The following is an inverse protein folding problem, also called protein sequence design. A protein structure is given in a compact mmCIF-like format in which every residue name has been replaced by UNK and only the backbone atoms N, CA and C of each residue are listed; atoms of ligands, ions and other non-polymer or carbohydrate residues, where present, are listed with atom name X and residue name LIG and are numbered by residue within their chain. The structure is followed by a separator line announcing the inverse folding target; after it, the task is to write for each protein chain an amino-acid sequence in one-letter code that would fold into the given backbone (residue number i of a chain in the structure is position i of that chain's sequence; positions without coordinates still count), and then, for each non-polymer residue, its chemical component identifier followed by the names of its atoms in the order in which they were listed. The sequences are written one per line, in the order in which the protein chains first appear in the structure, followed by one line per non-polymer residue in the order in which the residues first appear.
data_IF_130602615846
#
_entry.id   IF_130602615846
#
_cell.length_a   1.000
_cell.length_b   1.000
_cell.length_c   1.000
_cell.angle_alpha   90.00
_cell.angle_beta   90.00
_cell.angle_gamma   90.00
#
_symmetry.space_group_name_H-M   'P 1'
#
loop_
_entity.id
_entity.type
_entity.pdbx_description
1 polymer ?
#
# COMPACT_ATOMS: atom_id res chain seq x y z
N UNK A 1 5.24 -19.06 3.73
CA UNK A 1 4.35 -19.28 2.77
C UNK A 1 3.95 -17.51 2.36
N UNK A 2 3.85 -17.65 0.81
CA UNK A 2 4.05 -16.45 0.74
C UNK A 2 2.29 -15.99 0.60
N UNK A 3 1.93 -14.58 1.80
CA UNK A 3 0.69 -14.48 2.59
C UNK A 3 -0.54 -14.22 1.12
N UNK A 4 -1.06 -14.94 0.28
CA UNK A 4 -1.65 -14.58 -0.55
C UNK A 4 -2.76 -13.68 -0.41
N UNK A 5 -2.16 -12.62 -0.66
CA UNK A 5 -2.86 -10.83 -0.48
C UNK A 5 -4.49 -11.48 -1.04
N UNK A 6 -5.61 -10.54 -0.31
CA UNK A 6 -6.47 -10.70 -0.83
C UNK A 6 -6.72 -9.51 -1.91
N UNK A 7 -7.77 -9.93 -2.81
CA UNK A 7 -7.81 -9.06 -3.84
C UNK A 7 -8.48 -7.45 -3.40
N UNK A 8 -8.35 -6.37 -3.50
CA UNK A 8 -8.96 -5.28 -3.19
C UNK A 8 -9.88 -5.17 -3.93
N UNK A 9 -11.02 -4.74 -2.68
CA UNK A 9 -12.69 -4.57 -2.50
C UNK A 9 -12.89 -3.36 -2.45
N UNK A 10 -13.98 -2.93 -2.43
CA UNK A 10 -14.66 -1.44 -2.70
C UNK A 10 -14.66 -1.32 -1.14
N UNK A 11 -15.36 -2.50 -0.43
CA UNK A 11 -15.07 -2.44 0.91
C UNK A 11 -13.84 -1.76 1.80
N UNK A 12 -13.05 -2.38 1.18
CA UNK A 12 -11.45 -1.60 1.78
C UNK A 12 -11.40 0.10 1.74
N UNK A 13 -12.47 0.52 1.22
CA UNK A 13 -12.66 1.71 0.93
C UNK A 13 -14.12 2.69 1.83
N UNK A 14 -14.71 1.35 2.86
CA UNK A 14 -16.12 2.51 3.52
C UNK A 14 -15.68 3.41 4.15
N UNK A 15 -14.42 3.91 5.19
CA UNK A 15 -14.12 4.54 5.73
C UNK A 15 -13.09 5.63 4.95
N UNK A 16 -13.26 5.34 3.47
CA UNK A 16 -12.01 6.00 3.02
C UNK A 16 -12.64 7.49 2.72
N UNK A 17 -11.86 9.12 2.36
CA UNK A 17 -12.60 9.82 1.64
C UNK A 17 -11.94 10.11 0.53
N UNK A 18 -12.80 10.38 -0.45
CA UNK A 18 -12.41 10.33 -1.63
C UNK A 18 -11.60 11.76 -2.01
N UNK A 19 -10.00 11.43 -2.73
CA UNK A 19 -10.73 10.57 -3.76
C UNK A 19 -10.19 8.80 -3.83
N UNK A 20 -9.60 8.79 -2.45
CA UNK A 20 -9.25 7.07 -2.59
C UNK A 20 -10.56 5.91 -2.91
N UNK A 21 -10.35 5.48 -3.55
CA UNK A 21 -11.00 4.41 -4.37
C UNK A 21 -10.03 3.26 -5.13
N UNK A 22 -10.35 1.66 -5.17
CA UNK A 22 -9.95 1.14 -6.17
C UNK A 22 -9.52 1.62 -7.60
N UNK A 23 -10.04 2.08 -8.32
CA UNK A 23 -9.70 3.80 -9.71
C UNK A 23 -8.12 4.20 -9.12
N UNK A 24 -8.43 4.93 -7.93
CA UNK A 24 -7.73 6.01 -7.87
C UNK A 24 -6.30 4.84 -7.40
N UNK A 25 -6.32 3.91 -6.90
CA UNK A 25 -4.98 3.11 -6.11
C UNK A 25 -4.70 2.92 -7.62
N UNK A 26 -5.15 2.38 -8.33
CA UNK A 26 -4.36 1.99 -9.72
C UNK A 26 -4.07 2.73 -10.68
N UNK A 27 -4.75 3.80 -11.09
CA UNK A 27 -4.61 4.99 -11.66
C UNK A 27 -2.69 5.82 -11.03
N UNK A 28 -2.98 5.68 -9.77
CA UNK A 28 -1.01 5.91 -9.00
C UNK A 28 -0.23 5.05 -9.42
N UNK A 29 -0.96 3.54 -9.45
CA UNK A 29 0.23 2.69 -9.66
C UNK A 29 0.64 2.84 -11.14
N UNK A 30 -0.40 2.82 -12.25
CA UNK A 30 -0.25 2.71 -13.47
C UNK A 30 1.23 4.06 -13.87
N UNK A 31 0.44 5.45 -12.85
CA UNK A 31 1.21 6.81 -13.52
C UNK A 31 3.01 6.71 -12.74
N UNK A 32 2.58 5.87 -11.66
CA UNK A 32 4.19 5.70 -11.21
C UNK A 32 5.14 4.75 -11.27
N UNK A 33 4.67 3.46 -12.47
CA UNK A 33 4.80 2.05 -12.87
C UNK A 33 5.58 1.64 -11.41
N UNK A 34 4.35 1.55 -10.23
CA UNK A 34 4.92 1.13 -8.87
C UNK A 34 4.41 -0.57 -9.46
N UNK A 35 5.17 -1.08 -8.54
CA UNK A 35 4.58 -2.25 -8.47
C UNK A 35 3.93 -3.16 -6.95
N UNK A 36 4.89 -2.50 -5.85
CA UNK A 36 4.17 -2.61 -4.89
C UNK A 36 4.71 -1.47 -3.76
N UNK A 37 3.90 -1.52 -2.80
CA UNK A 37 4.25 -0.76 -1.87
C UNK A 37 3.80 -1.50 -0.53
N UNK A 38 5.31 -1.33 0.27
CA UNK A 38 4.82 -2.46 1.31
C UNK A 38 5.26 -1.68 2.93
N UNK A 39 4.32 -1.52 3.95
CA UNK A 39 4.37 -1.22 5.31
C UNK A 39 4.96 -1.52 6.23
N UNK A 40 6.26 -0.85 6.98
CA UNK A 40 7.30 -1.85 8.17
C UNK A 40 6.58 -1.35 9.25
N UNK A 41 5.52 -0.39 9.70
CA UNK A 41 5.13 0.49 10.73
C UNK A 41 5.93 1.79 11.17
N UNK A 42 5.48 1.97 12.13
CA UNK A 42 6.47 3.79 12.27
C UNK A 42 6.32 4.59 10.93
N UNK A 43 5.20 5.05 10.03
CA UNK A 43 5.07 5.29 8.96
C UNK A 43 6.35 5.20 7.82
N UNK A 44 7.47 4.13 7.81
CA UNK A 44 8.12 3.70 7.06
C UNK A 44 7.61 2.78 5.62
N UNK A 45 7.33 3.18 4.84
CA UNK A 45 7.56 2.30 3.42
C UNK A 45 8.26 2.01 2.25
N UNK A 46 8.23 1.32 2.06
CA UNK A 46 9.20 0.89 0.69
C UNK A 46 8.63 0.96 -0.48
N UNK A 47 8.36 1.70 -1.10
CA UNK A 47 8.21 1.23 -2.75
C UNK A 47 8.87 0.77 -3.80
N UNK A 48 8.14 -0.50 -4.51
CA UNK A 48 8.99 -0.71 -5.62
C UNK A 48 8.38 -0.44 -6.98
N UNK A 49 9.35 -0.54 -8.26
CA UNK A 49 8.57 -0.28 -9.76
C UNK A 49 7.97 -1.46 -9.87
N UNK A 50 8.01 -1.26 -11.08
CA UNK A 50 7.29 -3.05 -11.66
C UNK A 50 8.39 -3.72 -12.27
N UNK A 51 9.63 -3.28 -12.31
CA UNK A 51 11.33 -3.31 -12.59
C UNK A 51 12.17 -3.86 -11.25
N UNK A 52 11.13 -3.68 -9.85
CA UNK A 52 11.78 -4.27 -8.85
C UNK A 52 12.78 -3.22 -8.21
N UNK A 53 12.86 -2.08 -9.00
CA UNK A 53 13.82 -0.70 -8.53
C UNK A 53 12.64 -0.37 -7.40
N UNK A 54 14.13 0.67 -6.22
CA UNK A 54 13.16 1.64 -5.24
C UNK A 54 13.00 2.30 -5.95
N UNK A 55 11.86 3.20 -5.63
CA UNK A 55 11.06 4.26 -6.04
C UNK A 55 11.31 5.28 -4.98
N UNK A 56 12.22 6.13 -4.91
CA UNK A 56 12.66 7.16 -3.61
C UNK A 56 12.28 8.56 -4.44
N UNK A 57 11.70 9.41 -3.49
CA UNK A 57 11.81 10.99 -3.49
C UNK A 57 13.24 11.19 -3.95
N UNK A 58 13.20 12.19 -4.86
CA UNK A 58 14.53 13.16 -5.05
C UNK A 58 14.36 14.29 -5.22
N UNK A 59 15.12 15.34 -4.11
CA UNK A 59 16.36 15.16 -3.57
C UNK A 59 16.15 14.41 -2.27
N UNK A 60 16.79 13.28 -1.86
CA UNK A 60 17.05 12.77 -0.30
C UNK A 60 16.37 13.70 0.44
N UNK A 61 14.92 12.85 1.08
CA UNK A 61 14.43 13.40 2.36
C UNK A 61 13.54 14.56 1.69
N UNK A 62 13.22 14.67 0.26
CA UNK A 62 12.22 14.79 0.34
C UNK A 62 10.64 14.26 -0.17
N UNK A 63 9.69 14.88 -0.02
CA UNK A 63 7.99 13.69 -0.21
C UNK A 63 8.04 13.08 -1.21
N UNK A 64 7.08 12.15 -1.18
CA UNK A 64 6.36 11.68 -2.37
C UNK A 64 5.21 12.17 -3.04
N UNK A 65 5.42 12.39 -4.17
CA UNK A 65 3.87 13.47 -4.81
C UNK A 65 2.86 12.93 -3.78
N UNK A 66 1.95 14.22 -4.00
CA UNK A 66 0.80 14.41 -2.99
C UNK A 66 -0.18 12.40 -3.20
N UNK A 67 -0.61 12.20 -4.25
CA UNK A 67 -1.03 11.14 -4.77
C UNK A 67 -0.69 10.02 -3.81
N UNK A 68 0.63 9.66 -3.97
CA UNK A 68 1.39 8.50 -3.24
C UNK A 68 1.52 9.12 -1.59
N UNK A 69 1.50 9.76 -1.36
CA UNK A 69 1.75 9.78 0.50
C UNK A 69 0.02 9.81 1.10
N UNK A 70 -1.37 10.27 -0.10
CA UNK A 70 -2.36 9.63 0.35
C UNK A 70 -2.81 8.25 0.25
N UNK A 71 -1.80 7.24 -0.39
CA UNK A 71 -1.91 5.91 -0.82
C UNK A 71 -1.39 5.40 0.49
N UNK A 72 0.16 6.36 1.11
CA UNK A 72 0.60 5.99 2.09
C UNK A 72 -0.08 5.57 3.88
N UNK A 73 -0.64 7.03 3.43
CA UNK A 73 -1.68 7.50 4.92
C UNK A 73 -2.81 6.65 4.89
N UNK A 74 -3.40 5.98 3.95
CA UNK A 74 -4.32 5.10 3.63
C UNK A 74 -3.89 3.69 4.08
N UNK A 75 -2.88 3.44 3.51
CA UNK A 75 -2.67 1.63 3.69
C UNK A 75 -2.04 1.69 5.63
N UNK A 76 -1.87 3.21 6.09
CA UNK A 76 -1.50 2.89 7.65
C UNK A 76 -2.64 3.45 8.49
N UNK A 77 -3.67 4.10 8.28
CA UNK A 77 -5.02 4.01 8.76
C UNK A 77 -5.44 2.40 9.26
N UNK A 78 -5.85 1.93 7.23
CA UNK A 78 -6.79 0.43 7.19
C UNK A 78 -5.86 -0.41 7.61
N UNK A 79 -4.73 -0.65 8.14
CA UNK A 79 -3.37 -1.50 8.63
C UNK A 79 -3.47 -2.42 7.48
N UNK A 80 -3.13 -1.69 6.13
CA UNK A 80 -2.49 -3.05 5.45
C UNK A 80 -0.75 -2.60 5.31
N UNK A 81 -0.47 -3.89 5.26
CA UNK A 81 0.76 -4.36 5.29
C UNK A 81 1.17 -4.04 4.03
N UNK A 82 1.04 -4.36 2.62
CA UNK A 82 1.18 -4.46 1.37
C UNK A 82 0.62 -4.36 0.43
N UNK A 83 0.27 -3.31 -0.11
CA UNK A 83 -0.28 -3.54 -1.95
C UNK A 83 0.75 -3.70 -2.96
N UNK A 84 0.17 -4.72 -3.83
CA UNK A 84 0.88 -5.06 -4.60
C UNK A 84 -0.09 -5.27 -6.28
N UNK A 85 0.25 -5.07 -6.99
CA UNK A 85 -0.28 -4.63 -8.72
C UNK A 85 0.54 -5.24 -9.32
N UNK A 86 -0.50 -6.03 -9.87
CA UNK A 86 -0.11 -7.70 -11.42
C UNK A 86 -1.11 -7.26 -11.92
N UNK A 87 -1.13 -7.51 -13.20
CA UNK A 87 -1.46 -7.63 -14.37
C UNK A 87 -3.13 -6.80 -14.60
N UNK A 88 -2.87 -5.79 -13.81
CA UNK A 88 -3.84 -4.60 -13.79
C UNK A 88 -4.64 -4.67 -12.40
N UNK A 89 -4.45 -5.72 -11.64
CA UNK A 89 -4.97 -6.30 -10.17
C UNK A 89 -4.94 -5.83 -8.92
N UNK A 90 -4.92 -5.11 -8.29
CA UNK A 90 -4.37 -4.87 -6.63
C UNK A 90 -4.72 -5.88 -5.92
N UNK A 91 -3.73 -6.13 -5.06
CA UNK A 91 -3.60 -6.95 -4.35
C UNK A 91 -3.08 -6.29 -2.92
N UNK A 92 -3.82 -6.86 -1.64
CA UNK A 92 -3.57 -5.92 -0.38
C UNK A 92 -3.04 -7.63 0.39
N UNK A 93 -2.06 -7.41 1.67
CA UNK A 93 -1.99 -7.93 2.76
C UNK A 93 -2.09 -7.27 3.90
N UNK A 94 -2.63 -7.87 4.66
CA UNK A 94 -2.82 -7.13 6.38
C UNK A 94 -1.51 -7.24 7.14
N UNK A 95 -1.90 -5.90 8.30
CA UNK A 95 -0.75 -6.18 9.28
C UNK A 95 -0.85 -7.29 10.64
N UNK A 96 -0.01 -8.24 10.42
CA UNK A 96 -0.58 -9.57 11.02
C UNK A 96 -0.94 -8.73 12.59
N UNK A 97 -2.39 -8.91 12.97
CA UNK A 97 -2.38 -8.90 14.12
C UNK A 97 -2.11 -9.89 15.20
N UNK A 98 -1.00 -8.92 16.08
CA UNK A 98 -0.27 -9.87 17.13
C UNK A 98 -1.46 -9.91 18.14
N UNK A 99 -1.97 -11.35 17.42
CA UNK A 99 -2.02 -12.40 18.72
C UNK A 99 -2.27 -12.21 19.91
N UNK A 100 -3.06 -11.44 21.02
CA UNK A 100 -2.18 -11.47 22.28
C UNK A 100 -1.97 -12.35 22.92
N UNK A 101 -1.01 -13.24 23.22
CA UNK A 101 -0.12 -14.16 23.77
C UNK A 101 -1.48 -14.51 24.62
N UNK A 102 -2.38 -15.20 24.72
CA UNK A 102 -3.17 -15.64 25.84
C UNK A 102 -2.38 -16.23 26.52
N UNK A 103 -1.50 -15.91 27.84
CA UNK A 103 -0.63 -16.41 29.02
C UNK A 103 -1.74 -17.27 29.39
N UNK A 104 -1.89 -18.48 29.48
CA UNK A 104 -2.15 -19.43 30.17
C UNK A 104 -1.27 -19.58 31.61
#
# INVERSE_FOLDING_TARGET
MYEAGMEVSDADFEFAKPPLSKEFLRLVFDKFQLGSITYFGENMFYLARQNSEPFIPLPPGARYPAEIELVLDFMAKERIRRLRYEMGVLFRSDIPELSDSKTQ
#
